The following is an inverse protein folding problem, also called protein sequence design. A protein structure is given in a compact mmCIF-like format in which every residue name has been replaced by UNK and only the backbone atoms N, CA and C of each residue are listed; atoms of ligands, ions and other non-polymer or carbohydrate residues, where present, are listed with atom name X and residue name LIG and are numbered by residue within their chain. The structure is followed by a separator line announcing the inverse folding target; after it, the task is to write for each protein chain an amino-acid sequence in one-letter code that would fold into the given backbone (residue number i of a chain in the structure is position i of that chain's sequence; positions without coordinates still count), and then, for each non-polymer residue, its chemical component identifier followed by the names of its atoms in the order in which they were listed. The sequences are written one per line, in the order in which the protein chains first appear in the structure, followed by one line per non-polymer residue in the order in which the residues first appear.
data_IF_373971602224
#
_entry.id   IF_373971602224
#
_cell.length_a   1.000
_cell.length_b   1.000
_cell.length_c   1.000
_cell.angle_alpha   90.00
_cell.angle_beta   90.00
_cell.angle_gamma   90.00
#
_symmetry.space_group_name_H-M   'P 1'
#
loop_
_entity.id
_entity.type
_entity.pdbx_description
1 polymer ?
#
# COMPACT_ATOMS: atom_id res chain seq x y z
N UNK A 1 37.43 -8.46 -3.12
CA UNK A 1 36.07 -9.40 -2.43
C UNK A 1 34.93 -8.16 -2.83
N UNK A 2 34.66 -8.65 -3.91
CA UNK A 2 33.08 -7.57 -4.51
C UNK A 2 31.68 -7.91 -3.67
N UNK A 3 31.20 -7.11 -2.29
CA UNK A 3 29.82 -7.07 -2.02
C UNK A 3 29.26 -7.06 -2.82
N UNK A 4 28.33 -8.17 -3.38
CA UNK A 4 26.77 -7.97 -3.88
C UNK A 4 26.40 -6.98 -3.57
N UNK A 5 25.89 -5.97 -3.90
CA UNK A 5 24.76 -5.06 -3.35
C UNK A 5 23.30 -5.66 -4.15
N UNK A 6 22.69 -6.50 -3.46
CA UNK A 6 21.55 -6.68 -3.95
C UNK A 6 20.73 -5.39 -3.44
N UNK A 7 20.72 -4.25 -4.50
CA UNK A 7 19.80 -3.41 -4.00
C UNK A 7 18.43 -3.27 -4.54
N UNK A 8 17.90 -3.51 -3.36
CA UNK A 8 16.04 -3.53 -3.91
C UNK A 8 16.10 -2.03 -3.80
N UNK A 9 15.51 -1.98 -5.48
CA UNK A 9 15.06 -0.52 -5.82
C UNK A 9 13.83 -0.27 -4.56
N UNK A 10 14.26 1.14 -4.09
CA UNK A 10 12.96 1.66 -4.27
C UNK A 10 11.91 2.04 -4.58
N UNK A 11 10.45 1.24 -3.88
CA UNK A 11 9.30 1.92 -5.19
C UNK A 11 9.33 3.32 -5.46
N UNK A 12 9.16 4.13 -6.40
CA UNK A 12 8.55 4.70 -6.47
C UNK A 12 6.94 5.24 -6.17
N UNK A 13 6.59 6.67 -6.14
CA UNK A 13 5.00 6.47 -5.37
C UNK A 13 4.23 5.73 -6.42
N UNK A 14 3.94 6.08 -7.36
CA UNK A 14 3.45 5.56 -8.60
C UNK A 14 2.78 4.01 -8.50
N UNK A 15 4.22 3.13 -8.28
CA UNK A 15 4.68 1.90 -8.25
C UNK A 15 3.92 1.53 -6.61
N UNK A 16 4.22 2.17 -5.46
CA UNK A 16 3.93 2.02 -4.30
C UNK A 16 2.01 2.03 -4.02
N UNK A 17 1.65 2.76 -5.05
CA UNK A 17 0.19 3.05 -5.42
C UNK A 17 -0.46 2.17 -5.92
N UNK A 18 0.09 1.58 -6.93
CA UNK A 18 -0.31 0.78 -8.02
C UNK A 18 -0.69 -0.74 -7.07
N UNK A 19 0.81 -1.31 -6.36
CA UNK A 19 0.96 -2.09 -5.19
C UNK A 19 0.14 -2.26 -4.47
N UNK A 20 -0.70 -1.03 -3.92
CA UNK A 20 -1.87 -1.18 -2.90
C UNK A 20 -2.80 -1.55 -3.38
N UNK A 21 -3.26 -0.67 -4.78
CA UNK A 21 -4.31 -1.35 -5.36
C UNK A 21 -4.54 -2.73 -6.23
N UNK A 22 -3.32 -3.67 -6.44
CA UNK A 22 -3.18 -4.60 -6.36
C UNK A 22 -3.72 -5.55 -5.55
N UNK A 23 -2.58 -5.24 -4.14
CA UNK A 23 -3.33 -6.20 -3.09
C UNK A 23 -4.47 -6.36 -2.43
N UNK A 24 -5.61 -5.01 -2.63
CA UNK A 24 -6.77 -5.15 -2.63
C UNK A 24 -7.72 -5.42 -3.63
N UNK A 25 -7.57 -5.25 -4.97
CA UNK A 25 -8.24 -5.74 -5.95
C UNK A 25 -7.91 -6.92 -6.07
N UNK A 26 -6.80 -7.65 -6.55
CA UNK A 26 -6.62 -9.08 -7.10
C UNK A 26 -6.33 -10.10 -6.04
N UNK A 27 -5.85 -9.47 -4.55
CA UNK A 27 -5.42 -10.61 -3.45
C UNK A 27 -6.77 -10.11 -2.30
N UNK A 28 -7.56 -9.61 -2.08
CA UNK A 28 -8.17 -8.85 -1.26
C UNK A 28 -7.47 -8.73 0.26
N UNK A 29 -5.75 -8.57 0.14
CA UNK A 29 -5.32 -8.81 0.97
C UNK A 29 -4.59 -6.98 1.45
N UNK A 30 -5.68 -6.59 2.75
CA UNK A 30 -6.00 -5.13 3.63
C UNK A 30 -4.70 -5.23 4.28
N UNK A 31 -4.09 -6.26 4.63
CA UNK A 31 -3.26 -6.29 6.09
C UNK A 31 -1.95 -5.64 5.34
N UNK A 32 -1.41 -6.64 4.16
CA UNK A 32 -0.22 -6.45 3.22
C UNK A 32 -0.51 -4.24 2.38
N UNK A 33 -1.55 -4.49 2.68
CA UNK A 33 -1.60 -2.49 1.73
C UNK A 33 -1.68 -2.00 2.81
N UNK A 34 -1.85 -2.19 4.21
CA UNK A 34 -1.83 -1.03 5.04
C UNK A 34 -0.84 -1.37 5.39
N UNK A 35 0.39 -2.25 5.94
CA UNK A 35 1.84 -2.48 6.28
C UNK A 35 2.11 -1.43 5.23
N UNK A 36 2.15 -1.49 3.92
CA UNK A 36 2.82 -0.50 2.68
C UNK A 36 2.62 1.01 2.78
N UNK A 37 1.29 0.86 3.06
CA UNK A 37 1.18 2.39 3.36
C UNK A 37 1.54 2.94 4.35
N UNK A 38 1.85 2.54 5.60
CA UNK A 38 2.16 2.80 7.33
C UNK A 38 3.58 2.81 6.66
N UNK A 39 4.53 1.54 6.14
CA UNK A 39 5.77 1.77 6.24
C UNK A 39 6.14 3.27 4.73
N UNK A 40 5.21 3.87 4.13
CA UNK A 40 6.15 4.73 3.05
C UNK A 40 5.41 5.62 3.19
N UNK A 41 5.17 5.76 4.53
CA UNK A 41 3.74 7.48 5.23
C UNK A 41 2.84 7.73 4.14
N UNK A 42 2.02 7.00 3.46
CA UNK A 42 1.31 7.22 2.58
C UNK A 42 -0.21 7.04 3.00
N UNK A 43 -1.07 8.31 2.70
CA UNK A 43 -2.45 8.68 3.49
C UNK A 43 -3.39 8.23 2.76
N UNK A 44 -4.65 7.60 3.05
CA UNK A 44 -5.67 7.19 2.39
C UNK A 44 -6.21 8.44 1.58
N UNK A 45 -6.45 9.84 1.96
CA UNK A 45 -6.40 11.07 1.16
C UNK A 45 -5.23 10.88 -0.21
N UNK A 46 -4.00 10.32 0.18
CA UNK A 46 -3.31 10.70 -0.94
C UNK A 46 -3.77 9.54 -2.09
N UNK A 47 -3.86 8.44 -1.57
CA UNK A 47 -4.42 7.32 -2.28
C UNK A 47 -5.23 7.80 -3.24
N UNK A 48 -6.41 7.86 -2.17
CA UNK A 48 -8.06 8.41 -2.92
C UNK A 48 -7.53 9.57 -4.20
N UNK A 49 -6.81 10.77 -3.71
CA UNK A 49 -6.37 11.63 -5.06
C UNK A 49 -5.73 11.37 -6.13
N UNK A 50 -4.88 9.51 -6.16
CA UNK A 50 -4.41 9.85 -7.08
C UNK A 50 -5.28 8.04 -7.76
N UNK A 51 -6.15 7.52 -6.98
CA UNK A 51 -7.01 6.67 -8.23
C UNK A 51 -8.30 6.46 -8.01
N UNK A 52 -9.11 6.30 -8.56
CA UNK A 52 -10.91 6.01 -8.42
C UNK A 52 -10.73 4.89 -8.21
N UNK A 53 -9.94 3.82 -8.57
CA UNK A 53 -10.13 2.06 -8.96
C UNK A 53 -10.82 1.52 -7.74
N UNK A 54 -10.68 2.14 -6.11
CA UNK A 54 -11.26 1.13 -4.93
C UNK A 54 -12.24 2.00 -4.89
N UNK A 55 -13.22 0.95 -4.13
CA UNK A 55 -14.93 1.36 -3.93
C UNK A 55 -14.77 1.67 -2.54
N UNK A 56 -15.80 2.20 -1.59
CA UNK A 56 -15.71 2.92 -0.51
C UNK A 56 -15.98 1.89 0.39
N UNK A 57 -16.64 0.54 0.23
CA UNK A 57 -16.00 -0.56 0.59
C UNK A 57 -14.45 -0.97 0.88
N UNK A 58 -14.08 -1.03 -0.08
CA UNK A 58 -12.37 -1.21 -0.41
C UNK A 58 -11.74 -0.85 0.53
N UNK A 59 -12.00 0.89 0.31
CA UNK A 59 -11.55 1.63 1.52
C UNK A 59 -11.54 1.73 2.88
N UNK A 60 -12.84 1.31 3.21
CA UNK A 60 -13.30 1.43 4.66
C UNK A 60 -12.92 0.12 5.29
N UNK A 61 -12.89 -1.25 4.53
CA UNK A 61 -11.54 -2.19 5.01
C UNK A 61 -10.38 -1.49 5.34
N UNK A 62 -9.69 -1.36 4.32
CA UNK A 62 -8.05 -0.64 4.53
C UNK A 62 -8.19 0.22 5.34
N UNK A 63 -8.99 1.41 5.73
CA UNK A 63 -8.81 1.91 7.10
C UNK A 63 -8.94 1.34 8.29
N UNK A 64 -9.62 0.15 8.17
CA UNK A 64 -9.97 -0.58 9.74
C UNK A 64 -8.28 -1.19 9.47
N UNK A 65 -7.91 -2.12 8.72
CA UNK A 65 -6.74 -2.80 8.81
C UNK A 65 -5.09 -1.57 9.47
N UNK A 66 -5.21 -0.43 8.16
CA UNK A 66 -4.45 0.10 9.39
C UNK A 66 -4.82 0.87 10.55
N UNK A 67 -5.83 0.29 10.67
CA UNK A 67 -6.35 1.13 12.69
C UNK A 67 -6.12 -0.43 13.73
N UNK A 68 -6.07 -1.52 12.78
CA UNK A 68 -5.62 -3.01 13.36
C UNK A 68 -4.09 -3.05 13.82
N UNK A 69 -3.45 -2.46 12.50
CA UNK A 69 -2.29 -2.59 12.66
C UNK A 69 -1.54 -1.59 13.42
N UNK A 70 -1.41 -0.56 13.98
CA UNK A 70 -0.84 0.50 14.83
C UNK A 70 -1.58 0.27 16.46
N UNK A 71 -2.46 -0.54 16.82
CA UNK A 71 -2.32 -1.76 17.99
C UNK A 71 -1.94 -2.88 18.40
#
# INVERSE_FOLDING_TARGET
MNSISNGAKELNLKEQIHQIIYLIKHRNDYSNAAKLMLENDLSIEALRKRTLKLSQLEIAKLADSIYESKG
#
